data_IF_796762283873
#
_entry.id   IF_796762283873
#
_cell.length_a   1.000
_cell.length_b   1.000
_cell.length_c   1.000
_cell.angle_alpha   90.00
_cell.angle_beta   90.00
_cell.angle_gamma   90.00
#
_symmetry.space_group_name_H-M   'P 1'
#
loop_
_entity.id
_entity.type
_entity.pdbx_description
1 polymer ?
#
# COMPACT_ATOMS: atom_id res chain seq x y z
N UNK A 1 4.87 -16.95 -45.37
CA UNK A 1 4.62 -18.00 -43.87
C UNK A 1 4.35 -17.24 -42.64
N UNK A 2 5.24 -16.46 -42.04
CA UNK A 2 4.90 -15.23 -40.95
C UNK A 2 3.21 -14.53 -40.95
N UNK A 3 3.04 -14.15 -41.69
CA UNK A 3 1.86 -13.18 -41.92
C UNK A 3 0.58 -14.29 -41.14
N UNK A 4 0.57 -15.53 -41.87
CA UNK A 4 -0.50 -16.46 -41.78
C UNK A 4 -0.58 -16.81 -40.52
N UNK A 5 0.47 -17.16 -39.94
CA UNK A 5 0.74 -17.42 -38.40
C UNK A 5 -0.02 -16.60 -37.38
N UNK A 6 0.45 -15.31 -37.65
CA UNK A 6 0.09 -14.13 -36.98
C UNK A 6 -1.68 -14.04 -37.28
N UNK A 7 -2.08 -13.94 -38.16
CA UNK A 7 -3.88 -14.39 -38.42
C UNK A 7 -4.57 -15.68 -38.09
N UNK A 8 -3.76 -16.86 -37.92
CA UNK A 8 -4.36 -18.17 -37.28
C UNK A 8 -4.20 -17.85 -35.66
N UNK A 9 -2.96 -17.25 -34.73
CA UNK A 9 -2.70 -16.94 -33.25
C UNK A 9 -4.34 -16.10 -33.33
N UNK A 10 -4.19 -15.04 -33.75
CA UNK A 10 -5.34 -13.95 -33.78
C UNK A 10 -6.97 -14.84 -33.65
N UNK A 11 -6.88 -15.40 -34.68
CA UNK A 11 -8.46 -16.51 -35.03
C UNK A 11 -8.47 -17.06 -33.54
N UNK A 12 -7.29 -17.62 -33.02
CA UNK A 12 -7.65 -18.84 -32.31
C UNK A 12 -8.05 -18.05 -30.83
N UNK A 13 -7.32 -16.80 -30.64
CA UNK A 13 -7.66 -15.74 -29.72
C UNK A 13 -9.31 -15.36 -30.00
N UNK A 14 -9.62 -15.14 -30.65
CA UNK A 14 -11.32 -14.57 -30.99
C UNK A 14 -12.14 -15.70 -30.75
N UNK A 15 -11.91 -16.98 -30.85
CA UNK A 15 -12.46 -18.48 -30.86
C UNK A 15 -12.60 -18.72 -29.27
N UNK A 16 -12.60 -18.06 -28.69
CA UNK A 16 -12.62 -18.24 -27.28
C UNK A 16 -14.33 -18.44 -26.74
N UNK A 17 -15.14 -19.48 -26.93
CA UNK A 17 -16.33 -19.44 -26.69
C UNK A 17 -16.83 -18.40 -25.36
N UNK A 18 -17.79 -17.56 -26.03
CA UNK A 18 -18.26 -16.61 -24.47
C UNK A 18 -19.59 -17.60 -24.07
N UNK A 19 -19.52 -19.04 -23.57
CA UNK A 19 -20.41 -19.44 -23.05
C UNK A 19 -19.88 -19.26 -21.57
N UNK A 20 -19.32 -18.02 -20.69
CA UNK A 20 -19.79 -18.37 -19.53
C UNK A 20 -20.72 -17.79 -19.09
N UNK A 21 -22.03 -18.17 -19.08
CA UNK A 21 -23.21 -17.17 -18.36
C UNK A 21 -23.15 -17.58 -16.69
N UNK A 22 -23.93 -16.65 -16.58
CA UNK A 22 -23.36 -15.89 -15.45
C UNK A 22 -23.32 -17.13 -14.05
N UNK A 23 -22.39 -18.25 -13.28
CA UNK A 23 -22.74 -19.16 -12.89
C UNK A 23 -22.11 -17.96 -11.61
N UNK A 24 -22.60 -17.50 -10.53
CA UNK A 24 -22.69 -17.28 -9.53
C UNK A 24 -21.61 -18.06 -9.27
N UNK A 25 -20.43 -17.39 -7.98
CA UNK A 25 -19.29 -17.86 -7.53
C UNK A 25 -19.47 -17.78 -6.09
N UNK A 26 -19.32 -18.70 -5.02
CA UNK A 26 -19.57 -18.79 -3.79
C UNK A 26 -19.01 -18.28 -2.71
N UNK A 27 -18.90 -17.68 -1.96
CA UNK A 27 -18.28 -16.35 -0.92
C UNK A 27 -18.29 -17.67 0.00
N UNK A 28 -16.93 -17.66 0.74
CA UNK A 28 -16.70 -18.94 2.07
C UNK A 28 -15.90 -18.17 2.80
N UNK A 29 -16.19 -18.57 3.97
CA UNK A 29 -15.07 -17.53 5.28
C UNK A 29 -15.91 -18.43 6.46
N UNK A 30 -14.69 -17.99 7.39
CA UNK A 30 -15.38 -18.01 8.70
C UNK A 30 -15.55 -16.43 9.67
N UNK A 31 -16.18 -16.90 10.64
CA UNK A 31 -16.67 -15.62 11.84
C UNK A 31 -15.90 -16.19 12.83
N UNK A 32 -15.14 -15.02 13.74
CA UNK A 32 -14.66 -15.51 14.82
C UNK A 32 -14.62 -14.40 15.65
N UNK A 33 -14.79 -14.40 17.02
CA UNK A 33 -14.65 -14.15 18.09
C UNK A 33 -13.05 -12.64 18.01
N UNK A 34 -12.70 -11.59 17.91
CA UNK A 34 -12.38 -11.32 18.01
C UNK A 34 -10.73 -11.03 19.25
N UNK A 35 -11.24 -11.31 20.26
CA UNK A 35 -10.15 -11.26 21.25
C UNK A 35 -10.03 -13.22 22.00
N UNK A 36 -11.04 -13.57 21.76
CA UNK A 36 -10.92 -14.95 22.33
C UNK A 36 -10.22 -15.64 21.28
N UNK A 37 -10.99 -15.71 19.87
CA UNK A 37 -9.99 -16.10 18.48
C UNK A 37 -11.48 -17.00 18.64
N UNK A 38 -12.31 -17.72 18.85
CA UNK A 38 -13.29 -18.88 18.77
C UNK A 38 -13.99 -18.45 17.86
N UNK A 39 -14.68 -20.00 17.48
CA UNK A 39 -15.27 -19.73 16.08
C UNK A 39 -16.89 -19.30 16.79
N UNK A 40 -17.39 -18.68 16.37
CA UNK A 40 -18.78 -17.49 16.41
C UNK A 40 -19.61 -18.68 15.71
N UNK A 41 -20.63 -19.67 16.35
CA UNK A 41 -21.71 -20.45 15.73
C UNK A 41 -22.60 -19.87 15.41
N UNK A 42 -23.68 -19.92 14.03
CA UNK A 42 -24.98 -19.20 14.24
C UNK A 42 -25.13 -18.15 13.49
N UNK A 43 -23.54 -17.35 13.65
CA UNK A 43 -24.12 -16.21 12.87
C UNK A 43 -24.48 -15.86 11.62
N UNK A 44 -25.62 -14.67 11.32
CA UNK A 44 -25.87 -14.54 10.17
C UNK A 44 -24.79 -13.46 9.59
N UNK A 45 -23.99 -14.13 7.94
CA UNK A 45 -23.69 -13.19 7.09
C UNK A 45 -24.63 -13.02 6.14
N UNK A 46 -24.47 -11.39 5.67
CA UNK A 46 -25.23 -11.12 4.80
C UNK A 46 -24.35 -10.61 3.74
N UNK A 47 -24.46 -10.06 2.42
CA UNK A 47 -24.53 -9.52 1.59
C UNK A 47 -24.74 -8.15 1.52
N UNK A 48 -23.85 -7.12 1.97
CA UNK A 48 -24.74 -5.39 2.55
C UNK A 48 -25.27 -5.26 1.44
N UNK A 49 -26.29 -4.98 1.80
CA UNK A 49 -27.41 -4.32 0.88
C UNK A 49 -28.50 -4.95 0.28
N UNK A 50 -28.32 -6.45 0.02
CA UNK A 50 -29.18 -8.03 -0.07
C UNK A 50 -29.07 -8.75 0.84
N UNK A 51 -29.81 -8.46 2.20
CA UNK A 51 -30.47 -9.15 3.02
C UNK A 51 -31.04 -10.62 2.65
N UNK A 52 -31.44 -10.60 1.75
CA UNK A 52 -32.31 -12.04 1.13
C UNK A 52 -30.60 -13.49 0.71
N UNK A 53 -29.73 -12.44 0.68
CA UNK A 53 -28.26 -13.48 0.12
C UNK A 53 -27.54 -13.47 1.31
N UNK A 54 -27.43 -14.75 2.02
CA UNK A 54 -26.65 -14.79 3.09
C UNK A 54 -26.86 -16.49 3.66
N UNK A 55 -26.10 -16.69 4.59
CA UNK A 55 -26.26 -18.04 5.08
C UNK A 55 -25.48 -17.54 6.65
N UNK A 56 -26.04 -18.69 7.73
CA UNK A 56 -25.45 -18.79 9.03
C UNK A 56 -24.04 -19.44 9.01
N UNK A 57 -23.23 -19.40 9.98
CA UNK A 57 -21.88 -19.93 10.26
C UNK A 57 -22.64 -21.12 10.74
N UNK A 58 -21.64 -22.74 10.87
CA UNK A 58 -21.70 -23.50 11.51
C UNK A 58 -21.33 -23.68 12.65
N UNK A 59 -21.39 -24.64 13.10
CA UNK A 59 -20.27 -24.81 14.75
C UNK A 59 -19.10 -24.77 15.06
N UNK A 60 -18.30 -25.10 13.97
CA UNK A 60 -16.75 -23.87 13.39
C UNK A 60 -16.66 -22.73 13.33
N UNK A 61 -17.75 -21.62 13.28
CA UNK A 61 -18.21 -20.35 12.64
C UNK A 61 -17.75 -20.42 11.17
N UNK A 62 -17.57 -21.36 10.10
CA UNK A 62 -17.66 -21.28 8.83
C UNK A 62 -19.01 -21.32 8.38
N UNK A 63 -19.11 -20.44 6.91
CA UNK A 63 -19.97 -19.88 6.18
C UNK A 63 -19.67 -20.12 4.51
N UNK A 64 -20.99 -20.10 3.89
CA UNK A 64 -20.54 -20.29 2.44
C UNK A 64 -22.09 -19.86 1.77
N UNK A 65 -21.74 -18.83 1.08
CA UNK A 65 -22.91 -17.93 0.51
C UNK A 65 -22.72 -18.31 -1.15
N UNK A 66 -23.63 -19.00 -1.52
CA UNK A 66 -23.86 -19.45 -3.03
C UNK A 66 -24.33 -18.58 -3.81
N UNK A 67 -23.79 -18.86 -5.12
CA UNK A 67 -24.45 -18.30 -6.55
C UNK A 67 -24.30 -16.93 -6.06
N UNK A 68 -22.99 -16.39 -5.83
CA UNK A 68 -23.21 -14.46 -5.57
C UNK A 68 -22.43 -14.18 -7.13
N UNK A 69 -23.55 -13.11 -7.75
CA UNK A 69 -22.57 -12.35 -9.08
C UNK A 69 -21.21 -11.75 -9.20
N UNK A 70 -20.46 -11.88 -10.00
CA UNK A 70 -19.06 -11.27 -10.19
C UNK A 70 -19.01 -10.12 -9.45
N UNK A 71 -18.33 -9.35 -9.27
CA UNK A 71 -18.54 -8.03 -8.34
C UNK A 71 -17.92 -7.50 -7.03
N UNK A 72 -17.84 -6.38 -6.60
CA UNK A 72 -17.58 -5.62 -5.39
C UNK A 72 -18.39 -5.57 -4.32
N UNK A 73 -18.15 -6.77 -3.17
CA UNK A 73 -18.86 -6.36 -2.27
C UNK A 73 -18.82 -6.58 -0.92
N UNK A 74 -19.16 -5.83 0.26
CA UNK A 74 -18.90 -5.86 1.58
C UNK A 74 -20.07 -7.04 2.34
N UNK A 75 -19.99 -7.92 3.23
CA UNK A 75 -20.32 -8.61 4.06
C UNK A 75 -20.70 -8.11 5.43
N UNK A 76 -21.87 -8.54 5.80
CA UNK A 76 -22.60 -7.62 6.99
C UNK A 76 -22.76 -9.30 7.95
N UNK A 77 -21.95 -9.27 9.34
CA UNK A 77 -22.26 -10.56 10.07
C UNK A 77 -22.97 -10.18 11.35
N UNK A 78 -23.68 -10.62 12.03
CA UNK A 78 -24.45 -10.19 13.00
C UNK A 78 -24.83 -11.38 13.72
N UNK A 79 -24.59 -11.16 15.12
CA UNK A 79 -24.75 -12.06 15.85
C UNK A 79 -25.57 -11.61 17.74
N UNK A 80 -26.55 -12.41 18.03
CA UNK A 80 -27.01 -12.37 19.97
C UNK A 80 -25.87 -11.51 20.30
N UNK A 81 -25.08 -10.69 20.91
CA UNK A 81 -24.59 -10.64 21.79
C UNK A 81 -23.31 -9.87 21.37
N UNK A 82 -23.20 -9.97 19.98
CA UNK A 82 -22.39 -8.95 19.23
C UNK A 82 -22.55 -8.01 18.72
N UNK A 83 -21.52 -6.83 18.63
CA UNK A 83 -21.68 -6.00 17.44
C UNK A 83 -21.64 -6.49 15.82
N UNK A 84 -22.43 -5.68 15.89
CA UNK A 84 -22.71 -5.97 13.78
C UNK A 84 -21.78 -5.30 13.43
N UNK A 85 -20.63 -6.18 12.60
CA UNK A 85 -19.87 -5.81 11.55
C UNK A 85 -20.02 -6.00 10.41
N UNK A 86 -19.47 -4.55 9.50
CA UNK A 86 -19.38 -5.03 8.01
C UNK A 86 -18.28 -4.92 7.68
N UNK A 87 -17.50 -5.98 6.74
CA UNK A 87 -16.48 -5.92 6.00
C UNK A 87 -15.87 -5.50 5.63
N UNK A 88 -14.26 -4.59 4.93
CA UNK A 88 -13.99 -3.80 3.73
C UNK A 88 -14.47 -4.77 2.73
N UNK A 89 -14.43 -4.20 1.51
CA UNK A 89 -14.87 -4.81 -0.05
C UNK A 89 -13.93 -5.89 -0.23
N UNK A 90 -14.45 -6.78 -0.61
CA UNK A 90 -14.13 -8.11 -1.46
C UNK A 90 -14.52 -8.31 -2.94
N UNK A 91 -13.42 -8.72 -3.97
CA UNK A 91 -14.17 -8.88 -4.90
C UNK A 91 -14.14 -10.27 -4.94
N UNK A 92 -15.41 -10.63 -5.38
CA UNK A 92 -15.92 -11.81 -5.63
C UNK A 92 -15.90 -12.33 -7.05
N UNK A 93 -15.71 -13.26 -7.50
CA UNK A 93 -15.06 -13.75 -8.57
C UNK A 93 -14.38 -15.46 -8.85
N UNK A 94 -13.98 -16.39 -9.90
CA UNK A 94 -13.59 -17.54 -9.68
C UNK A 94 -12.16 -18.16 -8.54
N UNK A 95 -11.75 -16.10 -8.05
CA UNK A 95 -10.81 -16.00 -7.08
C UNK A 95 -10.89 -15.58 -5.57
N UNK A 96 -12.26 -15.56 -5.06
CA UNK A 96 -12.36 -14.88 -4.08
C UNK A 96 -11.78 -16.06 -3.01
N UNK A 97 -11.06 -14.97 -2.24
CA UNK A 97 -10.15 -15.54 -1.19
C UNK A 97 -10.93 -15.80 -0.02
N UNK A 98 -10.97 -17.02 0.79
CA UNK A 98 -10.98 -17.44 1.94
C UNK A 98 -11.27 -16.00 3.01
N UNK A 99 -12.41 -15.58 3.82
CA UNK A 99 -12.88 -14.62 4.11
C UNK A 99 -13.38 -14.50 6.04
N UNK A 100 -12.03 -14.13 6.48
CA UNK A 100 -12.07 -13.97 7.94
C UNK A 100 -12.96 -12.76 8.67
N UNK A 101 -13.88 -12.87 8.98
CA UNK A 101 -14.70 -11.99 9.58
C UNK A 101 -14.41 -11.99 11.38
N UNK A 102 -13.89 -10.75 11.84
CA UNK A 102 -13.70 -10.66 13.38
C UNK A 102 -15.00 -9.68 14.32
N UNK A 103 -15.87 -10.68 14.93
CA UNK A 103 -16.65 -10.13 15.43
C UNK A 103 -16.33 -9.62 17.05
N UNK A 104 -17.22 -8.56 17.27
CA UNK A 104 -16.75 -8.15 19.30
C UNK A 104 -17.46 -8.06 20.04
N UNK A 105 -17.98 -8.74 21.02
CA UNK A 105 -18.99 -9.12 21.81
C UNK A 105 -19.10 -7.57 22.35
N UNK A 106 -20.77 -7.71 21.90
CA UNK A 106 -21.28 -6.65 23.22
C UNK A 106 -22.61 -7.08 23.65
N UNK A 107 -22.15 -7.13 25.04
CA UNK A 107 -23.24 -7.09 26.05
C UNK A 107 -24.59 -6.71 25.96
N UNK A 108 -24.33 -5.44 25.64
CA UNK A 108 -25.73 -5.03 25.79
C UNK A 108 -26.13 -3.51 24.50
N UNK A 109 -27.56 -4.31 23.75
CA UNK A 109 -28.32 -3.33 23.19
C UNK A 109 -28.25 -4.20 21.38
N UNK A 110 -29.97 -4.30 22.26
CA UNK A 110 -30.90 -4.86 20.22
C UNK A 110 -31.62 -3.65 20.07
N UNK A 111 -30.40 -2.49 19.69
CA UNK A 111 -30.50 -1.57 18.42
C UNK A 111 -30.48 -2.26 16.88
N UNK A 112 -31.65 -2.04 16.41
CA UNK A 112 -31.37 -2.51 14.93
C UNK A 112 -30.40 -1.27 14.22
N UNK A 113 -29.59 -1.20 13.78
CA UNK A 113 -28.31 -0.69 13.06
C UNK A 113 -28.51 -0.65 12.01
N UNK A 114 -29.28 0.17 11.13
CA UNK A 114 -28.93 0.46 10.14
C UNK A 114 -27.62 0.52 9.41
N UNK A 115 -26.71 -0.07 9.25
CA UNK A 115 -25.65 0.18 8.71
C UNK A 115 -25.86 0.19 6.99
N UNK A 116 -25.37 1.65 6.59
CA UNK A 116 -25.70 2.20 5.40
C UNK A 116 -23.53 2.19 4.84
N UNK A 117 -23.23 1.60 3.68
CA UNK A 117 -22.17 1.56 3.43
C UNK A 117 -21.83 3.30 3.12
N UNK A 118 -20.76 4.01 4.15
CA UNK A 118 -20.66 5.23 3.90
C UNK A 118 -18.90 5.08 3.53
N UNK A 119 -18.21 6.19 2.30
CA UNK A 119 -17.04 6.07 2.53
C UNK A 119 -16.39 6.90 3.63
N UNK A 120 -17.20 7.40 4.60
CA UNK A 120 -16.75 8.06 5.82
C UNK A 120 -17.70 7.17 7.02
N UNK A 121 -16.65 6.14 7.06
CA UNK A 121 -17.01 5.30 8.17
C UNK A 121 -16.28 6.14 9.14
N UNK A 122 -17.18 6.04 10.52
CA UNK A 122 -16.22 7.10 11.70
C UNK A 122 -16.25 5.41 12.09
N UNK A 123 -15.14 4.92 12.22
CA UNK A 123 -14.49 4.45 13.56
C UNK A 123 -14.80 4.73 14.71
N UNK A 124 -14.90 4.20 15.95
CA UNK A 124 -14.79 4.50 17.31
C UNK A 124 -13.55 5.22 17.67
N UNK A 125 -12.39 5.21 16.43
CA UNK A 125 -10.85 5.26 16.48
C UNK A 125 -10.61 6.60 15.51
N UNK A 126 -11.67 6.79 14.99
CA UNK A 126 -11.07 8.19 14.15
C UNK A 126 -12.04 9.21 14.22
N UNK A 127 -11.14 10.08 14.67
CA UNK A 127 -11.20 11.75 14.44
C UNK A 127 -12.09 11.58 13.31
N UNK A 128 -13.18 12.88 13.14
CA UNK A 128 -13.43 13.84 11.84
C UNK A 128 -13.35 13.64 10.86
N UNK A 129 -11.81 13.30 9.99
CA UNK A 129 -10.74 13.54 9.12
C UNK A 129 -10.51 12.41 8.70
N UNK A 130 -11.14 11.13 9.03
CA UNK A 130 -10.52 9.98 7.85
C UNK A 130 -11.48 9.99 7.11
N UNK A 131 -11.27 9.42 5.84
CA UNK A 131 -11.50 9.17 4.91
C UNK A 131 -11.19 7.19 4.55
N UNK A 132 -11.85 6.14 4.57
CA UNK A 132 -11.52 5.00 3.72
C UNK A 132 -11.61 5.06 2.33
N UNK A 133 -10.92 4.50 1.62
CA UNK A 133 -10.47 4.26 0.12
C UNK A 133 -10.43 2.64 0.18
N UNK A 134 -11.64 2.29 -0.42
CA UNK A 134 -11.95 1.06 -0.57
C UNK A 134 -11.81 0.27 -1.77
N UNK A 135 -11.60 -0.92 -2.05
CA UNK A 135 -11.29 -1.93 -3.44
C UNK A 135 -12.04 -1.31 -4.40
N UNK A 136 -13.30 -0.82 -3.94
CA UNK A 136 -14.00 -0.36 -5.50
C UNK A 136 -13.43 1.35 -6.12
N UNK A 137 -13.13 2.22 -5.22
CA UNK A 137 -12.39 3.35 -5.75
C UNK A 137 -11.04 3.15 -6.64
N UNK A 138 -10.47 2.27 -5.47
CA UNK A 138 -9.34 2.14 -6.48
C UNK A 138 -9.06 1.61 -7.98
N UNK A 139 -10.11 0.53 -8.01
CA UNK A 139 -10.54 -0.18 -9.52
C UNK A 139 -11.49 0.73 -10.15
N UNK A 140 -11.70 1.77 -10.09
CA UNK A 140 -12.70 2.88 -10.53
C UNK A 140 -12.03 3.96 -10.69
N UNK A 141 -11.26 4.36 -9.93
CA UNK A 141 -10.95 5.98 -9.81
C UNK A 141 -10.86 6.64 -11.34
N UNK A 142 -11.65 7.80 -12.25
CA UNK A 142 -10.86 8.01 -13.28
C UNK A 142 -8.93 8.26 -13.59
N UNK A 143 -8.44 7.81 -14.51
CA UNK A 143 -7.19 8.23 -14.70
C UNK A 143 -6.37 8.01 -13.60
N UNK A 144 -6.41 7.39 -12.31
CA UNK A 144 -5.88 7.28 -11.54
C UNK A 144 -4.43 5.57 -11.81
N UNK A 145 -4.85 5.45 -12.88
CA UNK A 145 -4.08 4.28 -13.91
C UNK A 145 -3.75 2.86 -12.44
N UNK A 146 -4.50 2.96 -11.33
CA UNK A 146 -4.65 2.26 -10.23
C UNK A 146 -3.47 2.19 -9.11
N UNK A 147 -2.83 3.77 -9.16
CA UNK A 147 -1.94 4.51 -8.51
C UNK A 147 -2.64 5.06 -7.68
N UNK A 148 -2.41 4.70 -6.61
CA UNK A 148 -2.81 4.84 -4.95
C UNK A 148 -2.56 6.68 -4.75
N UNK A 149 -1.10 7.32 -5.40
CA UNK A 149 -1.14 8.70 -5.31
C UNK A 149 -2.11 9.35 -6.02
N UNK A 150 -2.66 8.61 -7.19
CA UNK A 150 -3.07 10.09 -7.87
C UNK A 150 -4.99 9.45 -7.21
N UNK A 151 -5.20 8.03 -6.56
CA UNK A 151 -6.43 8.14 -6.14
C UNK A 151 -7.03 9.28 -4.63
N UNK A 152 -5.38 9.53 -4.66
CA UNK A 152 -5.94 10.28 -2.92
C UNK A 152 -5.86 11.87 -3.46
N UNK A 153 -5.46 12.51 -4.51
CA UNK A 153 -5.71 13.60 -5.54
C UNK A 153 -6.97 13.75 -5.21
N UNK A 154 -7.92 12.59 -5.78
CA UNK A 154 -9.83 13.54 -5.87
C UNK A 154 -10.07 13.40 -4.51
N UNK A 155 -9.35 13.44 -3.79
CA UNK A 155 -10.04 13.69 -1.93
C UNK A 155 -10.15 15.38 -2.15
N UNK A 156 -10.74 16.18 -1.06
CA UNK A 156 -10.77 17.41 -0.57
C UNK A 156 -9.67 17.47 -0.44
N UNK A 157 -9.08 19.00 0.07
CA UNK A 157 -7.54 19.58 0.53
C UNK A 157 -6.54 18.42 0.00
N UNK A 158 -6.68 18.03 -0.82
CA UNK A 158 -5.27 17.21 -1.71
C UNK A 158 -4.82 18.25 -2.79
N UNK A 159 -3.64 18.76 -2.64
CA UNK A 159 -3.05 19.40 -3.88
C UNK A 159 -2.02 18.76 -4.64
N UNK A 160 -1.66 18.63 -5.49
CA UNK A 160 -0.31 17.84 -6.20
C UNK A 160 0.56 19.11 -6.34
N UNK A 161 2.54 18.09 -7.10
CA UNK A 161 3.16 19.20 -7.50
C UNK A 161 2.54 19.97 -8.91
N UNK A 162 3.06 21.13 -9.45
CA UNK A 162 3.03 22.16 -10.37
C UNK A 162 3.58 20.81 -11.54
N UNK A 163 4.20 20.24 -10.87
CA UNK A 163 5.27 19.61 -11.61
C UNK A 163 4.81 18.35 -12.65
N UNK A 164 4.52 18.34 -14.09
CA UNK A 164 3.48 17.19 -14.19
C UNK A 164 3.82 16.08 -14.25
N UNK A 165 5.62 15.67 -14.28
CA UNK A 165 5.71 14.14 -13.64
C UNK A 165 5.93 13.74 -12.75
N UNK A 166 5.43 15.02 -11.64
CA UNK A 166 5.74 14.22 -9.79
C UNK A 166 4.02 14.24 -9.28
N UNK A 167 4.09 13.06 -8.45
CA UNK A 167 3.12 12.58 -7.86
C UNK A 167 3.15 13.20 -6.60
N UNK A 168 4.11 13.70 -5.95
CA UNK A 168 4.14 14.60 -4.46
C UNK A 168 2.43 15.01 -4.14
N UNK A 169 2.32 14.64 -2.70
CA UNK A 169 0.96 14.95 -1.83
C UNK A 169 1.18 16.03 -1.16
N UNK A 170 0.33 16.84 -1.41
CA UNK A 170 0.04 18.62 -0.76
C UNK A 170 -0.96 18.55 0.10
N UNK A 171 -1.48 17.65 1.21
CA UNK A 171 -2.27 17.91 2.11
C UNK A 171 -2.40 18.92 2.71
N UNK A 172 -3.79 19.49 2.30
CA UNK A 172 -3.81 20.93 3.51
C UNK A 172 -2.80 22.09 3.80
N UNK A 173 -1.69 22.44 2.47
CA UNK A 173 -0.85 22.89 2.02
C UNK A 173 0.29 22.73 3.07
N UNK A 174 0.70 21.68 3.78
CA UNK A 174 1.74 20.95 3.96
C UNK A 174 2.38 20.29 2.98
N UNK A 175 3.67 20.45 3.29
CA UNK A 175 4.76 19.87 2.46
C UNK A 175 4.83 18.21 2.38
N UNK A 176 4.99 18.10 1.12
CA UNK A 176 5.42 16.24 0.82
C UNK A 176 5.98 15.55 2.20
N UNK A 177 7.07 16.00 2.76
CA UNK A 177 7.70 15.06 3.83
C UNK A 177 7.39 15.49 5.02
N UNK A 178 5.84 16.08 5.26
CA UNK A 178 4.66 16.36 6.10
C UNK A 178 3.90 15.05 6.40
N UNK A 179 3.62 14.36 5.07
CA UNK A 179 3.10 12.72 5.09
C UNK A 179 3.37 11.76 5.63
N UNK A 180 2.99 10.90 6.31
CA UNK A 180 2.99 9.85 6.96
C UNK A 180 2.50 8.61 6.32
N UNK A 181 3.30 7.70 6.19
CA UNK A 181 2.74 6.69 5.40
C UNK A 181 2.76 4.98 5.89
N UNK A 182 2.14 3.68 6.26
CA UNK A 182 2.03 3.06 7.08
C UNK A 182 1.46 1.92 5.98
N UNK A 183 2.26 0.82 5.86
CA UNK A 183 1.40 -0.46 5.89
C UNK A 183 1.66 -1.66 7.16
N UNK A 184 0.37 -1.96 7.00
CA UNK A 184 -0.08 -3.26 8.02
C UNK A 184 0.55 -2.94 9.42
N UNK A 185 0.92 -1.27 9.51
CA UNK A 185 1.23 -1.14 11.06
C UNK A 185 2.93 -0.73 10.88
N UNK A 186 3.47 -0.55 9.88
CA UNK A 186 4.63 -0.74 9.52
C UNK A 186 5.33 0.24 8.03
N UNK A 187 5.57 1.60 9.58
CA UNK A 187 6.39 2.42 8.54
C UNK A 187 6.88 2.42 7.19
N UNK A 188 6.28 2.94 5.85
CA UNK A 188 7.15 3.10 4.93
C UNK A 188 7.97 4.95 4.27
N UNK A 189 8.93 4.93 3.84
CA UNK A 189 9.52 5.92 3.67
C UNK A 189 8.62 7.17 2.59
N UNK A 190 8.26 5.60 1.58
CA UNK A 190 7.32 6.89 0.36
C UNK A 190 6.65 5.53 -0.28
N UNK A 191 5.83 6.12 -0.82
CA UNK A 191 4.83 5.59 -1.56
C UNK A 191 5.31 5.36 -3.40
N UNK A 192 6.09 6.36 -3.95
CA UNK A 192 6.29 5.93 -5.62
C UNK A 192 7.71 5.87 -5.63
N UNK A 193 8.24 5.46 -6.94
CA UNK A 193 9.24 5.07 -7.35
C UNK A 193 9.64 6.71 -7.26
N UNK A 194 10.86 6.80 -7.82
CA UNK A 194 11.80 7.60 -7.94
C UNK A 194 11.57 8.99 -6.81
N UNK A 195 11.30 8.67 -5.97
CA UNK A 195 11.08 9.68 -4.67
C UNK A 195 12.62 10.26 -4.72
N UNK A 196 12.27 11.37 -4.38
CA UNK A 196 13.63 12.45 -3.75
C UNK A 196 13.62 12.63 -1.98
N UNK A 197 14.47 12.75 -1.46
CA UNK A 197 14.73 12.68 0.05
C UNK A 197 13.82 13.84 0.27
N UNK A 198 12.81 14.20 1.85
CA UNK A 198 11.92 14.99 1.65
C UNK A 198 10.69 14.84 0.71
N UNK A 199 10.72 14.06 -0.03
CA UNK A 199 9.36 14.46 -0.87
C UNK A 199 8.84 13.03 -1.49
N UNK A 200 7.48 12.97 -1.86
CA UNK A 200 6.98 11.64 -1.87
C UNK A 200 6.68 11.46 -3.31
N UNK A 201 7.32 12.23 -4.20
CA UNK A 201 6.93 12.19 -5.22
C UNK A 201 7.49 11.06 -6.75
N UNK A 202 7.04 10.68 -7.06
CA UNK A 202 7.63 9.97 -8.12
C UNK A 202 6.73 9.90 -9.11
N UNK A 203 6.54 9.58 -10.32
CA UNK A 203 5.59 9.28 -11.62
C UNK A 203 4.78 8.21 -11.34
N UNK A 204 4.78 6.94 -10.55
CA UNK A 204 4.38 6.07 -10.22
C UNK A 204 4.35 5.50 -8.95
N UNK A 205 3.28 4.47 -8.02
CA UNK A 205 3.64 3.98 -6.98
C UNK A 205 4.09 2.91 -7.19
N UNK A 206 5.22 2.86 -5.90
CA UNK A 206 5.83 1.84 -5.46
C UNK A 206 4.68 0.35 -5.08
N UNK A 207 3.41 0.73 -4.46
CA UNK A 207 2.38 0.18 -3.84
C UNK A 207 1.63 -0.60 -5.06
N UNK A 208 1.58 -1.69 -4.98
CA UNK A 208 0.63 -2.87 -5.99
C UNK A 208 -1.04 -2.35 -5.32
N UNK A 209 -1.57 -1.93 -5.88
CA UNK A 209 -2.93 -1.92 -5.53
C UNK A 209 -3.65 -3.17 -5.31
N UNK A 210 -3.00 -3.86 -6.85
CA UNK A 210 -4.12 -5.38 -6.56
C UNK A 210 -3.85 -5.86 -4.73
N UNK A 211 -2.90 -5.53 -3.94
CA UNK A 211 -2.68 -6.15 -2.55
C UNK A 211 -2.94 -5.38 -1.84
N UNK A 212 -3.29 -3.84 -1.93
CA UNK A 212 -4.14 -3.22 -1.19
C UNK A 212 -5.95 -3.44 -0.78
N UNK A 213 -6.01 -3.81 0.32
CA UNK A 213 -7.18 -4.25 0.58
C UNK A 213 -7.92 -2.41 1.09
N UNK A 214 -7.89 -1.81 1.74
CA UNK A 214 -8.58 -0.65 1.80
C UNK A 214 -6.99 0.62 1.99
N UNK A 215 -7.49 1.64 2.27
CA UNK A 215 -6.47 2.69 2.82
C UNK A 215 -7.35 3.41 3.23
N UNK A 216 -6.55 3.68 4.76
CA UNK A 216 -7.52 4.43 5.87
C UNK A 216 -6.59 6.09 5.39
N UNK A 217 -7.03 6.79 5.19
CA UNK A 217 -6.51 8.18 4.84
C UNK A 217 -6.96 9.37 5.95
N UNK A 218 -6.53 9.79 6.47
CA UNK A 218 -6.22 10.86 7.31
C UNK A 218 -5.64 12.28 6.98
N UNK A 219 -6.22 13.62 6.75
CA UNK A 219 -6.14 14.71 6.59
C UNK A 219 -6.15 16.05 7.53
N UNK A 220 -6.00 15.30 8.80
CA UNK A 220 -5.73 16.25 10.02
C UNK A 220 -6.66 15.41 11.05
N UNK A 221 -6.06 16.00 12.45
CA UNK A 221 -6.24 15.01 13.72
C UNK A 221 -5.88 13.70 13.41
N UNK A 222 -4.70 13.33 13.81
CA UNK A 222 -4.15 11.96 13.69
C UNK A 222 -4.24 11.03 14.77
N UNK A 223 -4.34 9.90 14.71
CA UNK A 223 -4.99 9.00 15.77
C UNK A 223 -3.75 9.07 17.01
N UNK A 224 -3.31 9.06 18.24
CA UNK A 224 -2.33 9.08 19.03
C UNK A 224 -0.93 7.94 18.48
N UNK A 225 -1.52 7.21 17.95
CA UNK A 225 -0.44 5.87 17.51
C UNK A 225 0.11 6.38 16.39
N UNK A 226 0.10 7.58 15.59
CA UNK A 226 0.20 8.07 14.33
C UNK A 226 0.94 9.67 14.38
N UNK A 227 1.96 9.44 15.85
CA UNK A 227 2.52 10.65 16.17
C UNK A 227 3.77 10.70 14.61
N UNK A 228 4.20 12.40 14.34
CA UNK A 228 5.36 12.53 13.97
C UNK A 228 4.79 12.86 12.08
N UNK A 229 3.34 13.04 11.95
CA UNK A 229 2.45 13.05 10.79
C UNK A 229 2.34 14.72 11.00
N UNK A 230 2.68 15.84 10.25
CA UNK A 230 2.12 17.07 9.99
C UNK A 230 0.82 17.54 9.16
N UNK A 231 0.72 16.93 8.40
CA UNK A 231 -0.02 17.30 6.82
C UNK A 231 -1.19 15.94 6.93
N UNK A 232 -0.79 14.56 6.67
CA UNK A 232 -1.23 13.49 6.68
C UNK A 232 -0.96 12.31 7.22
N UNK A 233 -1.47 11.26 7.56
CA UNK A 233 -1.23 9.81 7.26
C UNK A 233 -2.59 9.05 6.29
N UNK A 234 -1.65 7.85 5.90
CA UNK A 234 -2.33 7.52 4.57
C UNK A 234 -1.78 5.80 5.38
N UNK A 235 -2.77 4.89 5.68
CA UNK A 235 -2.76 3.57 6.23
C UNK A 235 -3.16 2.61 5.40
N UNK A 236 -1.99 2.19 4.67
CA UNK A 236 -2.42 0.73 3.79
C UNK A 236 -2.97 -0.35 4.69
N UNK A 237 -4.26 -1.19 4.32
CA UNK A 237 -4.42 -2.27 4.89
C UNK A 237 -4.16 -3.52 3.76
N UNK A 238 -2.88 -4.29 3.83
CA UNK A 238 -3.07 -5.17 2.63
C UNK A 238 -4.02 -6.45 2.95
N UNK A 239 -4.45 -7.26 1.77
CA UNK A 239 -4.85 -8.27 1.83
C UNK A 239 -4.10 -9.33 2.93
N UNK A 240 -4.70 -10.18 3.23
CA UNK A 240 -4.11 -11.40 3.63
C UNK A 240 -4.04 -12.66 2.53
N UNK A 241 -3.03 -13.70 2.64
CA UNK A 241 -3.24 -14.57 1.83
C UNK A 241 -4.15 -15.65 1.80
N UNK A 242 -4.53 -16.19 0.84
CA UNK A 242 -5.73 -17.61 0.83
C UNK A 242 -4.84 -18.60 1.77
N UNK A 243 -6.36 -18.97 3.06
CA UNK A 243 -5.97 -20.22 3.38
C UNK A 243 -6.50 -21.27 2.86
N UNK A 244 -7.28 -21.47 1.55
CA UNK A 244 -7.40 -22.65 0.86
C UNK A 244 -7.24 -22.98 -0.62
N UNK A 245 -6.65 -22.03 -1.20
CA UNK A 245 -6.61 -21.63 -2.49
C UNK A 245 -4.88 -21.32 -2.72
N UNK A 246 -4.52 -21.55 -3.75
CA UNK A 246 -3.33 -21.03 -4.83
C UNK A 246 -3.30 -20.18 -5.75
N UNK A 247 -3.28 -18.70 -5.53
CA UNK A 247 -3.57 -18.42 -6.81
C UNK A 247 -3.12 -16.94 -7.73
N UNK A 248 -2.71 -17.13 -8.35
CA UNK A 248 -1.74 -16.64 -9.62
C UNK A 248 -2.04 -15.67 -10.46
N UNK A 249 -1.82 -14.63 -10.51
CA UNK A 249 -1.75 -13.01 -11.56
C UNK A 249 -0.80 -13.00 -12.16
N UNK A 250 -0.89 -13.21 -13.04
CA UNK A 250 0.03 -12.41 -14.19
C UNK A 250 -0.43 -11.02 -14.84
N UNK A 251 -0.22 -9.44 -14.98
CA UNK A 251 -0.75 -8.94 -15.31
C UNK A 251 0.27 -8.20 -16.89
N UNK A 252 -0.44 -7.84 -18.13
CA UNK A 252 0.77 -6.99 -18.62
C UNK A 252 -0.76 -5.71 -18.76
N UNK A 253 0.07 -4.92 -18.24
CA UNK A 253 -0.62 -3.60 -17.74
C UNK A 253 -0.10 -2.51 -19.36
N UNK A 254 -0.45 -0.89 -18.79
CA UNK A 254 0.07 -0.01 -20.12
C UNK A 254 1.75 0.37 -20.25
N UNK A 255 2.11 -0.01 -18.83
CA UNK A 255 3.59 0.79 -18.21
C UNK A 255 4.57 -0.40 -17.72
N UNK A 256 3.87 -1.50 -17.35
CA UNK A 256 4.25 -2.86 -16.75
C UNK A 256 4.05 -3.91 -16.69
N UNK A 257 4.83 -5.06 -16.73
CA UNK A 257 4.35 -6.40 -16.59
C UNK A 257 4.19 -6.83 -15.26
N UNK A 258 3.41 -7.84 -14.64
CA UNK A 258 3.35 -7.98 -13.00
C UNK A 258 3.28 -9.30 -13.04
N UNK A 259 3.91 -9.95 -12.17
CA UNK A 259 3.51 -11.55 -11.63
C UNK A 259 3.04 -11.40 -9.73
N UNK A 260 2.08 -11.48 -9.59
CA UNK A 260 1.40 -11.50 -8.24
C UNK A 260 0.72 -13.05 -7.71
N UNK A 261 0.55 -13.20 -6.49
CA UNK A 261 0.43 -15.10 -6.30
C UNK A 261 -0.17 -14.51 -4.33
N UNK A 262 -1.53 -15.32 -4.11
CA UNK A 262 -1.60 -15.22 -2.84
C UNK A 262 -1.82 -17.19 -3.07
N UNK A 263 -1.81 -17.20 -1.30
CA UNK A 263 -1.74 -18.70 -1.13
C UNK A 263 -1.63 -19.20 0.62
N UNK A 264 -1.21 -20.18 0.78
CA UNK A 264 -0.88 -20.69 1.90
C UNK A 264 0.24 -21.82 2.20
N UNK A 265 0.98 -21.37 2.74
CA UNK A 265 2.08 -22.90 2.92
C UNK A 265 1.62 -23.76 4.37
N UNK A 266 0.97 -24.99 4.28
CA UNK A 266 0.47 -25.66 5.32
C UNK A 266 -0.79 -25.18 5.91
N UNK A 267 -1.13 -25.28 7.25
CA UNK A 267 -2.64 -24.63 7.89
C UNK A 267 -2.43 -23.24 8.52
N UNK A 268 -0.89 -22.81 8.69
CA UNK A 268 -1.05 -21.64 9.63
C UNK A 268 0.00 -20.52 9.06
N UNK A 269 0.61 -20.71 7.56
CA UNK A 269 0.92 -19.52 7.60
C UNK A 269 0.24 -19.08 5.63
N UNK A 270 0.00 -17.80 5.43
CA UNK A 270 -0.36 -17.20 4.45
C UNK A 270 0.77 -16.68 3.76
N UNK A 271 0.63 -16.41 2.13
CA UNK A 271 1.36 -15.28 1.69
C UNK A 271 0.87 -14.86 0.97
N UNK A 272 1.02 -13.49 0.59
CA UNK A 272 0.73 -12.26 -0.31
C UNK A 272 1.93 -11.73 -0.96
N UNK A 273 2.20 -11.61 -2.24
CA UNK A 273 2.96 -11.52 -3.32
C UNK A 273 3.05 -10.42 -4.43
N UNK A 274 3.90 -9.81 -4.90
CA UNK A 274 3.91 -8.98 -6.22
C UNK A 274 5.07 -8.79 -6.66
N UNK A 275 5.39 -9.18 -7.99
CA UNK A 275 6.47 -8.49 -8.49
C UNK A 275 6.36 -7.64 -9.78
N UNK A 276 7.06 -6.76 -10.05
CA UNK A 276 6.69 -5.66 -11.10
C UNK A 276 8.00 -5.66 -12.10
N UNK A 277 7.84 -5.41 -13.25
CA UNK A 277 8.86 -4.81 -13.91
C UNK A 277 8.42 -4.14 -15.09
N UNK A 278 9.01 -2.56 -14.92
CA UNK A 278 8.68 -1.44 -15.49
C UNK A 278 8.87 -1.66 -16.87
N UNK A 279 8.01 -1.37 -18.05
CA UNK A 279 8.53 -1.25 -19.68
C UNK A 279 8.38 0.65 -19.98
N UNK A 280 8.49 1.38 -19.14
CA UNK A 280 8.31 2.52 -19.48
C UNK A 280 9.22 3.46 -20.38
N UNK A 281 10.29 3.23 -20.43
CA UNK A 281 11.43 3.34 -21.10
C UNK A 281 11.37 2.97 -22.80
N UNK A 282 10.99 2.38 -23.18
CA UNK A 282 10.06 2.45 -24.46
C UNK A 282 9.07 2.84 -24.59
N UNK A 283 7.67 3.18 -24.05
CA UNK A 283 7.13 3.81 -24.50
C UNK A 283 7.27 5.55 -24.38
N UNK A 284 8.52 5.81 -23.33
CA UNK A 284 9.01 7.18 -23.17
C UNK A 284 9.82 7.82 -24.42
N UNK A 285 10.53 6.47 -25.24
CA UNK A 285 11.38 6.88 -26.41
C UNK A 285 10.59 6.61 -27.40
N UNK A 286 9.54 6.05 -27.35
CA UNK A 286 8.46 5.86 -28.83
C UNK A 286 7.81 7.41 -28.64
N UNK A 287 7.13 8.39 -27.84
CA UNK A 287 6.70 8.86 -27.58
C UNK A 287 7.69 10.67 -27.58
N UNK A 288 9.21 10.31 -28.00
CA UNK A 288 10.33 11.15 -27.98
C UNK A 288 10.64 12.10 -26.73
N UNK A 289 10.57 11.42 -25.86
CA UNK A 289 10.72 12.08 -24.50
C UNK A 289 12.21 11.85 -23.79
N UNK A 290 12.93 12.68 -23.24
CA UNK A 290 14.37 13.11 -23.09
C UNK A 290 14.72 12.20 -21.74
N UNK A 291 13.95 11.36 -21.11
CA UNK A 291 14.26 10.81 -20.34
C UNK A 291 13.78 9.15 -20.09
N UNK A 292 14.12 8.19 -19.97
CA UNK A 292 13.65 7.47 -19.81
C UNK A 292 13.71 6.08 -19.05
N UNK A 293 12.62 6.58 -18.07
CA UNK A 293 12.22 5.60 -16.53
C UNK A 293 12.10 4.47 -16.52
N UNK A 294 12.72 3.55 -15.99
CA UNK A 294 12.71 1.74 -15.72
C UNK A 294 12.64 1.88 -14.12
N UNK A 295 12.08 1.07 -13.96
CA UNK A 295 11.86 0.06 -12.31
C UNK A 295 11.60 -1.41 -12.37
N UNK A 296 11.87 -1.64 -11.21
CA UNK A 296 11.44 -3.10 -10.69
C UNK A 296 11.28 -2.81 -9.14
N UNK A 297 10.17 -3.55 -8.77
CA UNK A 297 9.60 -3.60 -7.39
C UNK A 297 9.21 -5.10 -7.24
N UNK A 298 9.27 -5.39 -5.62
CA UNK A 298 8.58 -6.50 -5.12
C UNK A 298 7.69 -5.77 -3.56
N UNK A 299 7.20 -6.70 -3.69
CA UNK A 299 5.93 -6.62 -2.61
C UNK A 299 5.69 -8.30 -1.77
N UNK A 300 5.97 -8.16 -0.38
CA UNK A 300 6.19 -9.48 0.21
C UNK A 300 5.22 -9.31 1.76
N UNK A 301 3.73 -10.04 1.92
CA UNK A 301 3.54 -10.27 3.20
C UNK A 301 3.08 -11.54 3.44
N UNK A 302 3.62 -11.84 4.26
CA UNK A 302 3.57 -13.38 5.52
C UNK A 302 3.03 -13.37 6.54
N UNK A 303 2.15 -14.32 6.34
CA UNK A 303 1.58 -14.15 8.17
C UNK A 303 1.61 -15.90 8.43
N UNK A 304 1.80 -15.70 9.71
CA UNK A 304 1.86 -17.22 10.47
C UNK A 304 1.09 -17.19 11.81
N UNK A 305 0.57 -18.01 12.01
CA UNK A 305 -0.12 -18.09 13.22
C UNK A 305 0.04 -19.37 13.86
N UNK A 306 0.88 -19.18 14.73
CA UNK A 306 1.78 -20.25 15.79
C UNK A 306 0.79 -20.92 16.83
N UNK A 307 -0.36 -19.92 16.90
CA UNK A 307 -1.30 -20.18 17.77
C UNK A 307 -3.07 -19.35 17.92
N UNK A 308 -3.77 -19.66 18.32
CA UNK A 308 -5.31 -18.87 17.95
C UNK A 308 -4.79 -17.31 18.48
N UNK A 309 -3.68 -17.26 19.75
CA UNK A 309 -3.50 -16.39 20.54
C UNK A 309 -2.16 -15.51 20.08
N UNK A 310 -1.61 -16.33 19.12
CA UNK A 310 -0.16 -15.88 18.50
C UNK A 310 -0.04 -15.63 16.95
N UNK A 311 -0.04 -14.85 16.67
CA UNK A 311 0.39 -14.23 14.96
C UNK A 311 1.32 -13.44 15.18
N UNK A 312 2.44 -13.65 13.67
CA UNK A 312 3.33 -13.51 13.51
C UNK A 312 3.18 -12.80 11.83
N UNK A 313 3.16 -11.56 11.60
CA UNK A 313 3.41 -10.86 10.03
C UNK A 313 4.67 -10.18 10.19
N UNK A 314 5.43 -11.05 8.38
CA UNK A 314 6.58 -10.30 7.75
C UNK A 314 6.16 -9.47 6.52
N UNK A 315 6.24 -8.37 6.81
CA UNK A 315 6.20 -7.39 5.37
C UNK A 315 7.45 -6.59 4.53
N UNK A 316 7.62 -7.01 3.51
CA UNK A 316 8.85 -7.21 2.54
C UNK A 316 7.88 -5.29 1.53
N UNK A 317 9.10 -4.91 1.48
CA UNK A 317 8.68 -3.85 0.12
C UNK A 317 10.01 -3.53 -0.42
N UNK A 318 10.10 -3.78 -1.94
CA UNK A 318 11.55 -3.29 -2.51
C UNK A 318 11.41 -2.07 -3.83
N UNK A 319 12.38 -1.52 -3.99
CA UNK A 319 12.25 -1.34 -5.23
C UNK A 319 13.51 -0.52 -6.11
N UNK A 320 14.01 -1.24 -6.79
CA UNK A 320 15.11 -0.33 -8.18
C UNK A 320 14.69 0.79 -9.30
N UNK A 321 15.22 1.45 -8.79
CA UNK A 321 14.77 2.80 -9.86
C UNK A 321 15.77 3.11 -10.59
N UNK A 322 15.51 3.25 -11.81
CA UNK A 322 16.96 3.58 -12.90
C UNK A 322 16.53 4.85 -14.35
N UNK A 323 16.71 5.70 -13.95
CA UNK A 323 16.17 6.58 -15.08
C UNK A 323 17.49 7.15 -15.76
N UNK A 324 17.51 6.52 -17.57
CA UNK A 324 18.51 7.15 -18.17
C UNK A 324 17.98 8.18 -19.06
N UNK A 325 19.00 9.11 -19.72
CA UNK A 325 18.48 9.85 -20.52
C UNK A 325 18.52 10.19 -22.28
N UNK A 326 17.78 10.37 -22.46
CA UNK A 326 17.56 10.37 -24.15
C UNK A 326 18.07 11.21 -25.15
N UNK A 327 19.24 10.43 -24.92
CA UNK A 327 20.39 11.80 -25.55
C UNK A 327 19.70 11.90 -27.60
N UNK A 328 19.29 11.09 -28.04
CA UNK A 328 19.07 11.14 -29.23
C UNK A 328 17.66 11.83 -29.53
N UNK A 329 16.95 12.54 -28.79
CA UNK A 329 15.85 13.33 -29.10
C UNK A 329 16.16 14.51 -29.06
N UNK A 330 16.12 15.20 -30.09
CA UNK A 330 16.23 16.58 -30.40
C UNK A 330 15.41 17.85 -30.33
N UNK A 331 15.37 18.90 -30.14
CA UNK A 331 14.44 19.87 -30.27
C UNK A 331 14.71 20.93 -28.98
N UNK A 332 14.52 21.91 -29.24
CA UNK A 332 14.52 23.79 -28.06
C UNK A 332 14.17 23.35 -26.40
N UNK A 333 12.87 22.11 -26.19
CA UNK A 333 12.46 21.71 -25.40
C UNK A 333 13.27 20.73 -24.67
N UNK A 334 13.59 19.96 -25.47
CA UNK A 334 14.22 18.36 -25.08
C UNK A 334 15.84 18.81 -24.74
N UNK A 335 16.30 19.49 -25.85
CA UNK A 335 17.95 20.09 -25.36
C UNK A 335 17.88 20.87 -23.78
N UNK A 336 16.77 21.75 -23.55
CA UNK A 336 16.76 22.47 -22.25
C UNK A 336 16.63 21.31 -21.34
N UNK A 337 15.42 20.48 -21.36
CA UNK A 337 15.19 19.68 -20.49
C UNK A 337 16.59 19.08 -19.79
N UNK A 338 17.19 18.12 -20.88
CA UNK A 338 18.95 17.35 -21.08
C UNK A 338 19.59 18.47 -20.45
N UNK A 339 19.83 19.48 -20.61
CA UNK A 339 20.41 20.51 -19.84
C UNK A 339 20.57 20.38 -18.28
N UNK A 340 19.55 20.10 -17.70
CA UNK A 340 19.55 20.07 -16.33
C UNK A 340 18.97 18.75 -15.57
N UNK A 341 18.48 17.60 -16.09
CA UNK A 341 18.13 16.46 -15.93
C UNK A 341 19.34 15.78 -15.85
N UNK A 342 19.47 14.97 -14.11
CA UNK A 342 20.14 14.28 -14.34
C UNK A 342 19.92 12.87 -14.44
N UNK A 343 21.30 11.95 -14.78
CA UNK A 343 20.72 10.00 -14.18
C UNK A 343 20.51 9.97 -13.06
N UNK A 344 19.48 9.15 -12.65
CA UNK A 344 18.59 9.06 -11.44
C UNK A 344 18.58 7.44 -10.97
N UNK A 345 19.93 6.74 -9.88
CA UNK A 345 19.26 5.60 -9.51
C UNK A 345 18.94 5.58 -8.10
N UNK A 346 18.07 4.76 -7.66
CA UNK A 346 17.66 4.81 -6.25
C UNK A 346 17.35 2.97 -6.14
N UNK A 347 17.77 3.10 -4.91
CA UNK A 347 17.10 1.89 -4.49
C UNK A 347 16.87 2.32 -3.01
N UNK A 348 15.35 1.30 -2.88
CA UNK A 348 14.51 1.41 -1.62
C UNK A 348 14.47 -0.06 -0.96
N UNK A 349 14.32 0.02 0.32
CA UNK A 349 13.75 -1.25 0.70
C UNK A 349 12.92 -1.07 2.49
N UNK A 350 11.76 -1.13 2.47
CA UNK A 350 11.46 -1.60 3.53
C UNK A 350 11.34 -3.31 4.19
N UNK A 351 11.39 -3.74 5.34
CA UNK A 351 11.10 -4.93 6.03
C UNK A 351 10.76 -4.67 7.31
N UNK A 352 10.41 -5.41 7.37
CA UNK A 352 9.32 -5.64 9.23
C UNK A 352 9.11 -6.50 9.13
N UNK A 353 8.13 -7.00 11.14
CA UNK A 353 7.59 -7.97 11.51
C UNK A 353 6.61 -7.31 12.53
N UNK A 354 5.44 -7.52 12.70
CA UNK A 354 4.70 -7.28 13.46
C UNK A 354 3.91 -8.96 14.40
N UNK A 355 4.40 -8.91 15.81
CA UNK A 355 4.21 -10.25 16.68
C UNK A 355 2.97 -9.26 17.42
N UNK A 356 2.03 -9.92 17.21
CA UNK A 356 0.80 -10.04 17.90
C UNK A 356 0.63 -11.18 18.41
N UNK A 357 -0.18 -10.98 20.54
CA UNK A 357 -0.55 -12.08 20.92
C UNK A 357 -1.97 -11.12 21.58
N UNK A 358 -2.55 -12.58 21.63
CA UNK A 358 -4.48 -11.95 22.09
C UNK A 358 -3.92 -12.96 23.72
N UNK A 359 -4.50 -11.52 24.70
CA UNK A 359 -4.33 -12.12 26.17
C UNK A 359 -5.71 -11.66 26.57
N UNK A 360 -7.12 -12.43 26.14
CA UNK A 360 -8.22 -12.14 26.93
C UNK A 360 -8.64 -10.58 25.99
N UNK A 361 -9.06 -9.86 27.29
CA UNK A 361 -9.32 -8.40 26.67
C UNK A 361 -8.22 -7.26 26.37
N UNK A 362 -7.20 -7.75 26.21
CA UNK A 362 -5.75 -7.46 25.36
C UNK A 362 -5.21 -7.63 24.53
N UNK A 363 -5.05 -7.04 23.21
CA UNK A 363 -4.03 -7.11 21.81
C UNK A 363 -2.99 -6.41 22.55
N UNK A 364 -1.78 -7.53 22.65
CA UNK A 364 -0.75 -6.43 22.43
C UNK A 364 0.02 -6.83 21.00
N UNK A 365 1.29 -5.62 20.57
CA UNK A 365 1.45 -5.87 19.23
C UNK A 365 3.19 -5.48 19.67
N UNK A 366 4.17 -6.06 18.78
CA UNK A 366 5.63 -5.44 19.19
C UNK A 366 6.35 -5.42 17.57
N UNK A 367 6.25 -4.19 16.84
CA UNK A 367 6.71 -4.33 15.65
C UNK A 367 8.33 -3.46 15.21
N UNK A 368 9.00 -4.51 14.69
CA UNK A 368 9.87 -4.16 14.28
C UNK A 368 10.22 -3.95 12.72
N UNK A 369 10.93 -2.78 12.63
CA UNK A 369 11.21 -2.34 10.85
C UNK A 369 12.35 -1.69 10.65
N UNK A 370 12.77 -1.99 9.54
CA UNK A 370 14.03 -1.10 8.94
C UNK A 370 14.02 -0.85 7.57
N UNK A 371 13.92 0.34 7.13
CA UNK A 371 13.53 0.90 6.12
C UNK A 371 15.02 1.67 5.19
N UNK A 372 15.75 1.46 4.47
CA UNK A 372 16.05 1.80 3.64
C UNK A 372 16.17 2.71 2.10
N UNK A 373 16.68 3.85 2.14
CA UNK A 373 16.96 4.53 0.58
C UNK A 373 17.85 5.19 0.33
N UNK A 374 18.37 4.93 -1.13
CA UNK A 374 19.86 5.24 -1.41
C UNK A 374 19.48 6.11 -3.10
N UNK A 375 19.61 7.57 -3.06
CA UNK A 375 19.35 8.16 -3.96
C UNK A 375 20.50 8.01 -5.02
N UNK A 376 21.28 7.89 -6.12
CA UNK A 376 22.13 8.58 -6.79
C UNK A 376 21.98 9.62 -7.96
N UNK A 377 22.16 11.09 -7.49
CA UNK A 377 22.06 11.17 -9.06
C UNK A 377 23.53 11.71 -9.75
N UNK A 378 23.39 12.07 -11.05
CA UNK A 378 24.78 12.07 -11.73
C UNK A 378 24.79 12.84 -12.74
N UNK A 379 25.15 13.88 -13.12
CA UNK A 379 25.33 14.68 -14.25
C UNK A 379 26.49 15.39 -14.72
N UNK A 380 27.10 15.37 -15.96
CA UNK A 380 27.75 15.85 -16.75
C UNK A 380 27.66 16.89 -17.28
N UNK A 381 28.26 18.01 -17.90
CA UNK A 381 28.08 19.01 -18.70
C UNK A 381 28.07 18.31 -20.38
N UNK A 382 26.76 18.94 -20.86
CA UNK A 382 26.38 18.69 -22.41
C UNK A 382 25.87 17.11 -22.36
N UNK A 383 25.74 16.83 -20.89
CA UNK A 383 25.64 14.78 -20.76
C UNK A 383 26.90 14.24 -21.19
N UNK A 384 28.16 14.53 -21.80
CA UNK A 384 29.11 13.69 -21.98
C UNK A 384 30.15 13.55 -20.84
N UNK A 385 30.45 12.00 -21.06
CA UNK A 385 30.92 11.52 -19.66
C UNK A 385 32.61 11.23 -19.97
N UNK A 386 32.82 11.74 -21.03
CA UNK A 386 34.28 11.23 -22.22
C UNK A 386 34.94 11.61 -20.84
N UNK A 387 35.35 12.97 -20.09
CA UNK A 387 35.99 13.39 -19.02
C UNK A 387 35.70 13.48 -17.85
N UNK A 388 36.52 13.32 -16.84
CA UNK A 388 36.02 13.65 -15.41
C UNK A 388 35.81 15.02 -15.10
N UNK A 389 36.32 15.93 -15.62
CA UNK A 389 36.03 17.39 -15.72
C UNK A 389 34.76 17.72 -16.01
N UNK A 390 33.74 17.35 -17.04
CA UNK A 390 32.39 17.33 -16.96
C UNK A 390 31.66 16.60 -15.89
N UNK A 391 32.12 16.06 -15.45
CA UNK A 391 31.10 16.28 -14.00
C UNK A 391 30.67 17.49 -13.57
N UNK A 392 29.54 17.79 -13.42
CA UNK A 392 28.72 18.84 -12.67
C UNK A 392 28.16 18.51 -11.42
N UNK A 393 27.38 17.20 -11.34
CA UNK A 393 26.79 16.73 -9.86
C UNK A 393 26.75 15.76 -9.76
N UNK A 394 27.15 14.96 -8.88
CA UNK A 394 27.00 13.48 -8.03
C UNK A 394 26.93 13.69 -6.65
N UNK A 395 25.86 13.39 -6.53
CA UNK A 395 24.93 13.15 -4.82
C UNK A 395 24.45 11.92 -5.07
N UNK A 396 24.87 11.52 -3.62
CA UNK A 396 24.94 10.30 -2.97
C UNK A 396 24.12 10.76 -1.97
N UNK A 397 22.51 10.21 -1.30
CA UNK A 397 21.88 10.21 -0.35
C UNK A 397 21.73 8.92 0.06
N UNK A 398 21.77 8.83 1.24
CA UNK A 398 21.07 7.36 2.21
C UNK A 398 20.80 8.14 3.16
N UNK A 399 19.25 7.37 3.39
CA UNK A 399 18.67 7.39 4.74
C UNK A 399 18.10 6.20 5.13
N UNK A 400 18.16 5.95 6.18
CA UNK A 400 17.65 5.01 6.93
C UNK A 400 17.04 4.57 8.16
N UNK A 401 16.21 3.98 8.43
CA UNK A 401 15.40 4.01 10.01
C UNK A 401 15.12 2.57 10.09
N UNK A 402 15.39 2.73 11.52
CA UNK A 402 14.92 1.38 12.54
C UNK A 402 13.74 1.55 13.31
N UNK A 403 12.82 0.98 13.14
CA UNK A 403 11.68 1.47 14.49
C UNK A 403 11.74 -0.15 14.98
N UNK A 404 12.02 0.12 16.32
CA UNK A 404 10.58 -0.71 17.69
C UNK A 404 9.43 0.08 18.00
N UNK A 405 8.59 -0.32 18.12
CA UNK A 405 6.91 0.07 18.66
C UNK A 405 6.21 -1.57 19.55
N UNK A 406 5.93 -1.31 20.65
CA UNK A 406 5.31 -1.49 20.94
C UNK A 406 3.71 -0.96 21.21
N UNK A 407 2.79 -1.76 21.21
CA UNK A 407 1.31 -1.35 21.47
C UNK A 407 0.52 -2.51 22.11
N UNK A 408 -0.06 -1.86 23.05
CA UNK A 408 -1.09 -2.69 24.34
C UNK A 408 -2.60 -2.13 23.73
N UNK A 409 -3.63 -2.81 23.49
CA UNK A 409 -4.71 -2.49 23.19
C UNK A 409 -6.11 -3.04 23.91
N UNK A 410 -6.46 -2.46 25.01
CA UNK A 410 -7.57 -3.05 26.32
C UNK A 410 -9.13 -2.79 25.64
N UNK A 411 -10.00 -3.98 25.94
CA UNK A 411 -11.00 -3.50 25.62
C UNK A 411 -11.79 -3.57 27.05
N UNK A 412 -12.37 -2.41 27.53
CA UNK A 412 -12.98 -2.60 29.14
C UNK A 412 -14.23 -2.14 29.06
N UNK A 413 -15.41 -2.55 28.33
CA UNK A 413 -17.01 -2.68 28.36
C UNK A 413 -16.63 -1.29 27.44
N UNK A 414 -17.65 -0.48 27.78
CA UNK A 414 -17.54 0.50 26.98
C UNK A 414 -16.10 1.09 25.89
N UNK A 415 -15.15 0.94 26.96
CA UNK A 415 -14.08 1.91 26.70
C UNK A 415 -13.00 0.80 25.90
N UNK A 416 -12.33 1.87 24.99
CA UNK A 416 -10.78 0.86 24.24
C UNK A 416 -9.85 1.80 24.46
N UNK A 417 -8.94 1.45 25.61
CA UNK A 417 -7.55 1.82 26.03
C UNK A 417 -6.38 1.73 24.60
N UNK A 418 -5.82 2.13 24.31
CA UNK A 418 -4.52 1.98 23.37
C UNK A 418 -3.45 3.07 24.22
N UNK A 419 -2.33 2.16 24.60
CA UNK A 419 -1.37 2.62 25.10
C UNK A 419 0.09 2.01 24.39
N UNK A 420 1.24 2.99 23.87
CA UNK A 420 2.30 2.44 23.40
C UNK A 420 3.16 3.02 23.38
N UNK A 421 4.73 2.80 23.06
CA UNK A 421 5.99 3.01 23.21
C UNK A 421 6.54 3.00 21.72
N UNK A 422 7.22 3.76 21.39
CA UNK A 422 8.18 3.63 19.61
C UNK A 422 9.97 4.32 20.06
N UNK A 423 10.44 3.46 19.95
CA UNK A 423 11.95 3.57 19.40
C UNK A 423 12.50 3.56 18.49
N UNK A 424 13.10 4.98 17.69
CA UNK A 424 13.17 5.06 16.49
C UNK A 424 14.79 5.84 16.31
N UNK A 425 15.79 4.67 15.64
CA UNK A 425 17.07 5.31 14.62
C UNK A 425 17.13 5.73 13.77
N UNK A 426 17.20 6.84 13.29
CA UNK A 426 17.39 7.13 11.99
C UNK A 426 18.82 8.09 11.55
N UNK A 427 19.36 7.62 10.33
CA UNK A 427 20.68 7.72 10.31
C UNK A 427 20.82 9.03 8.45
N UNK A 428 21.02 9.88 8.64
CA UNK A 428 21.21 10.58 6.68
C UNK A 428 22.55 10.43 6.83
N UNK A 429 23.07 10.08 5.60
CA UNK A 429 24.52 10.50 5.25
C UNK A 429 24.24 10.92 3.86
N UNK A 430 24.90 11.69 3.37
CA UNK A 430 24.79 12.78 2.57
C UNK A 430 26.10 12.82 1.77
N UNK A 431 26.96 12.81 0.57
CA UNK A 431 27.83 12.92 -0.04
C UNK A 431 27.65 13.76 -1.60
N UNK A 432 28.11 15.18 -1.25
CA UNK A 432 27.65 15.84 -2.80
C UNK A 432 28.93 16.57 -3.23
N UNK A 433 29.08 15.91 -4.52
CA UNK A 433 30.32 16.96 -5.56
C UNK A 433 29.40 17.48 -6.27
N UNK A 434 29.42 19.04 -6.52
CA UNK A 434 28.89 19.90 -7.31
C UNK A 434 29.79 20.61 -7.69
N UNK A 435 29.96 21.40 -9.13
CA UNK A 435 30.49 22.53 -9.66
C UNK A 435 29.41 23.99 -9.48
N UNK A 436 30.07 24.97 -8.69
CA UNK A 436 29.27 26.12 -8.89
C UNK A 436 29.59 26.47 -10.46
N UNK A 437 28.37 27.33 -10.81
CA UNK A 437 28.91 28.64 -12.16
C UNK A 437 29.05 29.80 -11.62
N UNK A 438 29.01 30.21 -10.39
CA UNK A 438 29.72 31.46 -10.53
C UNK A 438 31.43 31.83 -10.68
N UNK A 439 31.61 32.57 -11.37
CA UNK A 439 32.77 33.39 -11.88
C UNK A 439 34.07 31.94 -11.96
N UNK A 440 34.54 31.39 -11.36
CA UNK A 440 35.32 30.34 -11.79
C UNK A 440 34.59 29.05 -10.70
N UNK A 441 34.79 27.93 -11.97
CA UNK A 441 34.27 26.43 -11.76
C UNK A 441 34.78 25.68 -10.48
N UNK A 442 33.93 26.49 -9.31
CA UNK A 442 34.68 25.50 -7.86
C UNK A 442 33.90 24.64 -7.82
N UNK A 443 34.57 23.28 -7.13
CA UNK A 443 34.31 22.37 -7.23
C UNK A 443 33.96 22.10 -5.57
N UNK A 444 32.58 22.04 -4.89
CA UNK A 444 32.03 21.52 -3.65
C UNK A 444 32.31 20.33 -3.69
N UNK A 445 32.92 19.98 -2.66
CA UNK A 445 32.88 18.79 -2.18
C UNK A 445 32.26 18.75 -0.80
N UNK A 446 30.97 18.69 -0.60
CA UNK A 446 30.58 18.56 1.12
C UNK A 446 30.35 17.01 1.92
N UNK A 447 29.99 16.47 2.61
CA UNK A 447 29.69 15.17 3.42
C UNK A 447 29.07 15.41 4.56
N UNK A 448 27.48 15.27 4.71
CA UNK A 448 26.77 15.27 5.97
C UNK A 448 26.61 13.79 6.80
N UNK A 449 26.95 13.66 7.81
CA UNK A 449 25.98 12.47 8.17
C UNK A 449 25.31 12.87 9.77
N UNK A 450 24.09 12.10 9.77
CA UNK A 450 23.23 13.07 10.85
C UNK A 450 22.93 11.30 11.24
N UNK A 451 22.88 11.56 12.94
CA UNK A 451 22.13 10.01 13.39
C UNK A 451 21.33 10.91 14.41
N UNK A 452 20.37 10.04 15.07
CA UNK A 452 19.11 10.79 15.47
C UNK A 452 17.93 9.78 15.84
N UNK A 453 18.31 9.62 17.89
CA UNK A 453 17.13 8.58 18.06
C UNK A 453 16.04 9.62 18.73
N UNK A 454 15.33 8.85 18.34
CA UNK A 454 13.32 9.52 18.32
C UNK A 454 13.09 8.35 19.24
N UNK A 455 12.22 8.76 20.39
CA UNK A 455 11.52 8.35 20.94
C UNK A 455 10.19 8.87 21.55
N UNK A 456 9.16 7.84 21.79
CA UNK A 456 7.82 8.65 22.25
C UNK A 456 6.76 7.78 22.70
N UNK A 457 5.92 8.00 23.52
CA UNK A 457 4.70 7.15 24.04
C UNK A 457 3.47 7.90 23.74
N UNK A 458 2.45 7.49 23.62
CA UNK A 458 1.18 7.42 23.10
C UNK A 458 -0.14 6.71 24.12
N UNK A 459 -0.94 7.72 24.55
CA UNK A 459 -2.34 6.92 25.00
C UNK A 459 -3.01 7.40 24.29
N UNK A 460 -4.50 6.66 24.20
CA UNK A 460 -5.70 7.07 23.59
C UNK A 460 -6.52 6.26 24.33
N UNK A 461 -7.93 6.90 24.45
CA UNK A 461 -9.07 6.39 24.92
C UNK A 461 -10.34 6.64 24.35
N UNK A 462 -10.53 5.51 23.67
CA UNK A 462 -12.14 5.71 23.01
C UNK A 462 -13.53 5.48 23.90
N UNK A 463 -14.36 5.69 24.06
CA UNK A 463 -15.87 5.61 24.44
C UNK A 463 -16.62 5.17 23.09
N UNK A 464 -17.30 3.98 23.10
CA UNK A 464 -18.51 3.42 22.61
C UNK A 464 -20.06 3.86 23.65
#
# INVERSE_FOLDING_TARGET
MRKNLLAAIVLLVLYIPSVWAAAGYPVRGRVIDRLSREPVAYAAVTITGQPGKGAMTDSLGRFEILQVKPGIYSLTASFIGYRTVVTPEYQVSARTPFIEIEMEEEPEHLNEVVVRPSPFRRTIESPVSMQVIGMREIEKSPGSNRDVSRIVRSYPGVSFSPIGYRNDLIVRGGGPSENRFFMDGIEIPNINHFATQGATGGPVSIVNSDLVREINFYTGSFPADRAGALSSVLDFRLRDGDLERQTFKATLGASEVSLSGSGHVGKKTTYLFSVRQSYLQFLFKLLGLPFLPNYIDGQLKVKTRFSERDELTFLGLVGIDNMKLNLDEKGEENEYLLSYLPRIQQETFTVGAVYRHYAGRHVQSVALSHNYLNNRNTKYRNNDESTPDNLTLRLRGVEQKTTLRFENRSYLGRWTLREGAELNYSTYHNKTLQRTYQQEAELLDYRTYLGIVGWGFFVGADYA
#
